data_IF_153383932811
#
_entry.id   IF_153383932811
#
_cell.length_a   1.000
_cell.length_b   1.000
_cell.length_c   1.000
_cell.angle_alpha   90.00
_cell.angle_beta   90.00
_cell.angle_gamma   90.00
#
_symmetry.space_group_name_H-M   'P 1'
#
loop_
_entity.id
_entity.type
_entity.pdbx_description
1 polymer ?
#
# COMPACT_ATOMS: atom_id res chain seq x y z
N UNK A 1 30.67 16.93 -55.25
CA UNK A 1 30.10 15.98 -55.21
C UNK A 1 30.53 14.98 -53.87
N UNK A 2 30.08 14.69 -52.92
CA UNK A 2 29.02 14.35 -52.78
C UNK A 2 28.69 12.41 -52.51
N UNK A 3 29.82 11.59 -52.72
CA UNK A 3 29.08 10.23 -52.17
C UNK A 3 29.80 10.18 -50.59
N UNK A 4 28.61 10.48 -50.20
CA UNK A 4 28.59 10.31 -48.15
C UNK A 4 28.37 8.87 -48.97
N UNK A 5 29.51 8.06 -48.35
CA UNK A 5 29.55 6.42 -48.71
C UNK A 5 28.33 5.74 -48.25
N UNK A 6 27.53 4.88 -48.78
CA UNK A 6 26.14 4.55 -48.63
C UNK A 6 26.69 3.32 -47.33
N UNK A 7 27.51 3.04 -47.39
CA UNK A 7 27.95 2.23 -46.25
C UNK A 7 27.89 2.69 -44.70
N UNK A 8 28.56 4.15 -44.32
CA UNK A 8 28.65 4.63 -43.67
C UNK A 8 26.94 4.97 -42.80
N UNK A 9 26.21 5.58 -44.02
CA UNK A 9 24.72 5.41 -43.43
C UNK A 9 24.38 4.29 -42.99
N UNK A 10 24.64 2.99 -43.61
CA UNK A 10 23.98 2.09 -43.18
C UNK A 10 24.85 1.45 -41.75
N UNK A 11 25.24 2.05 -41.44
CA UNK A 11 26.37 1.38 -40.55
C UNK A 11 25.67 2.23 -39.19
N UNK A 12 25.62 3.63 -39.50
CA UNK A 12 24.77 4.88 -38.29
C UNK A 12 23.81 4.15 -38.03
N UNK A 13 22.37 3.94 -39.93
CA UNK A 13 20.97 3.30 -38.83
C UNK A 13 21.42 2.29 -38.33
N UNK A 14 21.93 0.95 -38.49
CA UNK A 14 22.35 -0.29 -37.63
C UNK A 14 22.69 0.23 -36.07
N UNK A 15 23.65 0.82 -36.20
CA UNK A 15 24.49 1.30 -34.45
C UNK A 15 23.06 2.13 -33.88
N UNK A 16 22.17 2.79 -34.35
CA UNK A 16 21.32 3.93 -33.94
C UNK A 16 20.33 3.00 -33.81
N UNK A 17 20.06 2.02 -34.57
CA UNK A 17 18.39 0.91 -33.85
C UNK A 17 18.77 0.22 -32.77
N UNK A 18 20.20 -0.45 -33.22
CA UNK A 18 20.84 -1.28 -31.76
C UNK A 18 20.98 -0.66 -30.58
N UNK A 19 20.93 0.36 -30.41
CA UNK A 19 21.36 1.16 -29.05
C UNK A 19 19.77 2.06 -28.64
N UNK A 20 18.67 2.16 -29.30
CA UNK A 20 17.51 2.21 -29.34
C UNK A 20 16.82 0.93 -28.72
N UNK A 21 16.50 -0.12 -29.26
CA UNK A 21 16.47 -1.49 -28.86
C UNK A 21 16.56 -1.47 -27.59
N UNK A 22 18.51 -1.27 -27.33
CA UNK A 22 19.33 -1.35 -25.45
C UNK A 22 18.43 -0.60 -24.47
N UNK A 23 18.05 1.00 -25.45
CA UNK A 23 17.60 1.80 -24.49
C UNK A 23 15.95 1.35 -23.85
N UNK A 24 15.27 0.90 -25.01
CA UNK A 24 13.81 0.54 -24.56
C UNK A 24 13.68 -0.90 -23.95
N UNK A 25 14.60 -2.14 -24.23
CA UNK A 25 14.64 -2.90 -22.93
C UNK A 25 14.89 -2.65 -21.49
N UNK A 26 16.30 -2.06 -21.46
CA UNK A 26 16.00 -1.41 -20.35
C UNK A 26 15.04 -0.49 -19.54
N UNK A 27 14.46 0.81 -20.24
CA UNK A 27 13.35 1.34 -19.75
C UNK A 27 11.92 0.43 -19.56
N UNK A 28 12.07 -0.75 -20.34
CA UNK A 28 10.84 -2.33 -20.14
C UNK A 28 11.21 -2.76 -18.75
N UNK A 29 12.82 -2.88 -18.31
CA UNK A 29 13.04 -3.44 -16.94
C UNK A 29 13.08 -2.57 -15.94
N UNK A 30 12.91 -1.47 -15.80
CA UNK A 30 12.88 -0.54 -15.28
C UNK A 30 11.10 -0.26 -14.85
N UNK A 31 10.49 -0.02 -15.67
CA UNK A 31 8.75 -0.02 -15.84
C UNK A 31 8.14 -1.13 -14.74
N UNK A 32 8.61 -2.37 -15.37
CA UNK A 32 8.26 -3.44 -14.83
C UNK A 32 9.00 -3.92 -13.17
N UNK A 33 9.77 -2.93 -12.93
CA UNK A 33 10.43 -3.01 -11.53
C UNK A 33 8.73 -2.27 -10.66
N UNK A 34 9.23 -1.28 -11.18
CA UNK A 34 8.62 0.31 -10.78
C UNK A 34 7.05 -0.63 -10.53
N UNK A 35 6.45 -1.00 -11.36
CA UNK A 35 4.92 -1.52 -11.10
C UNK A 35 4.98 -2.77 -10.32
N UNK A 36 6.04 -3.87 -10.19
CA UNK A 36 6.36 -4.49 -9.23
C UNK A 36 6.46 -3.98 -7.60
N UNK A 37 7.07 -2.94 -7.32
CA UNK A 37 7.13 -2.19 -5.92
C UNK A 37 6.01 -1.99 -6.09
N UNK A 38 5.40 -1.11 -7.05
CA UNK A 38 4.27 -0.35 -6.52
C UNK A 38 3.41 -1.10 -5.82
N UNK A 39 2.95 -2.45 -6.39
CA UNK A 39 2.00 -3.34 -6.12
C UNK A 39 2.71 -3.83 -4.70
N UNK A 40 3.71 -4.68 -4.38
CA UNK A 40 3.81 -4.80 -3.34
C UNK A 40 4.11 -4.00 -2.11
N UNK A 41 4.22 -2.60 -2.42
CA UNK A 41 3.69 -1.54 -1.20
C UNK A 41 2.41 -1.87 -1.23
N UNK A 42 1.65 -1.57 -1.77
CA UNK A 42 -0.11 -1.37 -2.09
C UNK A 42 -0.13 -2.99 -1.09
N UNK A 43 0.50 -3.73 -1.51
CA UNK A 43 0.16 -4.96 -0.66
C UNK A 43 0.15 -5.15 0.63
N UNK A 44 1.47 -4.22 0.95
CA UNK A 44 2.37 -4.62 2.21
C UNK A 44 1.38 -3.15 2.88
N UNK A 45 0.72 -2.14 2.73
CA UNK A 45 0.08 -1.34 3.20
C UNK A 45 -1.25 -1.51 3.47
N UNK A 46 -1.77 -2.63 2.63
CA UNK A 46 -2.98 -2.92 3.02
C UNK A 46 -3.13 -4.38 3.35
N UNK A 47 -2.25 -4.90 3.86
CA UNK A 47 -1.64 -5.77 5.09
C UNK A 47 -1.64 -4.94 6.27
N UNK A 48 -1.09 -4.07 6.93
CA UNK A 48 -0.74 -3.19 7.81
C UNK A 48 -2.59 -2.59 7.98
N UNK A 49 -3.14 -2.36 7.11
CA UNK A 49 -4.61 -1.45 7.59
C UNK A 49 -5.16 -3.01 8.04
N UNK A 50 -5.48 -3.88 7.36
CA UNK A 50 -6.48 -5.35 7.66
C UNK A 50 -5.87 -5.87 9.05
N UNK A 51 -4.45 -5.52 9.18
CA UNK A 51 -3.94 -6.06 10.76
C UNK A 51 -4.39 -5.09 11.85
N UNK A 52 -4.52 -3.83 11.55
CA UNK A 52 -5.30 -2.98 12.20
C UNK A 52 -6.39 -3.17 12.82
N UNK A 53 -7.51 -3.25 11.88
CA UNK A 53 -8.41 -3.29 11.67
C UNK A 53 -8.93 -4.82 13.10
N UNK A 54 -8.25 -5.69 12.09
CA UNK A 54 -8.32 -7.03 13.04
C UNK A 54 -8.18 -7.01 14.62
N UNK A 55 -6.74 -6.35 15.04
CA UNK A 55 -6.75 -5.83 16.11
C UNK A 55 -7.62 -5.28 17.14
N UNK A 56 -8.48 -4.20 16.29
CA UNK A 56 -9.49 -3.47 17.06
C UNK A 56 -10.48 -4.36 17.25
N UNK A 57 -10.68 -4.82 16.25
CA UNK A 57 -12.22 -5.71 16.14
C UNK A 57 -11.76 -6.55 17.45
N UNK A 58 -10.70 -7.53 17.51
CA UNK A 58 -9.91 -8.44 18.52
C UNK A 58 -10.68 -7.82 20.18
N UNK A 59 -9.46 -6.31 20.33
CA UNK A 59 -9.73 -5.92 21.58
C UNK A 59 -11.47 -5.21 22.14
N UNK A 60 -12.43 -4.67 20.94
CA UNK A 60 -14.07 -4.48 21.29
C UNK A 60 -14.31 -5.98 21.78
N UNK A 61 -14.00 -7.20 20.81
CA UNK A 61 -14.43 -8.06 21.62
C UNK A 61 -14.21 -8.69 22.98
N UNK A 62 -12.74 -8.37 23.31
CA UNK A 62 -12.21 -8.87 24.61
C UNK A 62 -12.62 -8.31 25.56
N UNK A 63 -13.10 -6.23 25.46
CA UNK A 63 -13.31 -5.91 26.10
C UNK A 63 -14.91 -5.70 26.48
N UNK A 64 -15.70 -6.38 25.33
CA UNK A 64 -17.00 -6.68 25.54
C UNK A 64 -17.22 -7.70 26.49
N UNK A 65 -16.51 -8.71 26.58
CA UNK A 65 -16.43 -10.22 27.17
C UNK A 65 -15.75 -9.28 29.10
N UNK A 66 -15.10 -8.42 28.81
CA UNK A 66 -14.97 -7.78 30.23
C UNK A 66 -16.13 -7.62 30.67
N UNK A 67 -16.66 -6.76 30.12
CA UNK A 67 -17.89 -5.89 30.48
C UNK A 67 -18.88 -6.90 30.84
N UNK A 68 -19.35 -7.55 30.50
CA UNK A 68 -20.21 -8.88 30.23
C UNK A 68 -20.23 -9.48 31.68
N UNK A 69 -18.78 -10.31 31.87
CA UNK A 69 -18.04 -10.65 32.96
C UNK A 69 -18.57 -9.69 34.06
N UNK A 70 -18.17 -8.79 34.44
CA UNK A 70 -17.78 -8.08 35.42
C UNK A 70 -19.12 -7.35 35.98
N UNK A 71 -19.95 -6.80 35.42
CA UNK A 71 -21.16 -6.20 35.24
C UNK A 71 -22.99 -8.00 35.39
N UNK A 72 -22.19 -8.94 35.05
CA UNK A 72 -23.18 -9.91 35.21
C UNK A 72 -24.72 -9.50 35.48
N UNK A 73 -24.47 -8.72 36.74
CA UNK A 73 -25.99 -9.17 37.30
C UNK A 73 -26.81 -7.68 37.29
N UNK A 74 -25.90 -6.82 36.33
CA UNK A 74 -26.49 -5.15 36.02
C UNK A 74 -26.10 -4.70 34.25
N UNK A 75 -27.72 -5.06 33.58
CA UNK A 75 -27.67 -4.77 32.71
C UNK A 75 -27.36 -3.47 32.16
N UNK A 76 -27.06 -2.28 32.92
CA UNK A 76 -27.56 -0.63 33.02
C UNK A 76 -25.72 -0.71 33.54
N UNK A 77 -24.79 -1.73 33.42
CA UNK A 77 -23.88 -1.13 34.01
C UNK A 77 -22.97 -2.18 32.63
N UNK A 78 -23.57 -3.36 32.30
CA UNK A 78 -22.90 -3.54 30.96
C UNK A 78 -23.34 -2.39 29.73
N UNK A 79 -24.15 -2.54 29.72
CA UNK A 79 -24.51 -1.48 28.94
C UNK A 79 -23.84 0.18 28.80
N UNK A 80 -23.52 0.83 29.60
CA UNK A 80 -22.96 1.72 29.99
C UNK A 80 -21.04 1.72 29.44
N UNK A 81 -20.84 -0.10 30.17
CA UNK A 81 -19.22 -0.16 30.16
C UNK A 81 -19.52 -0.77 28.22
N UNK A 82 -20.11 -1.19 27.35
CA UNK A 82 -19.66 -1.59 26.13
C UNK A 82 -19.68 -0.15 25.58
N UNK A 83 -20.65 0.70 25.86
CA UNK A 83 -20.50 2.25 25.10
C UNK A 83 -19.43 2.84 25.45
N UNK A 84 -18.71 2.67 26.85
CA UNK A 84 -17.48 3.22 27.06
C UNK A 84 -16.27 2.51 25.74
N UNK A 85 -16.51 1.18 25.93
CA UNK A 85 -15.31 0.69 25.12
C UNK A 85 -16.01 0.99 23.43
N UNK A 86 -16.76 1.29 23.19
CA UNK A 86 -16.91 1.38 21.74
C UNK A 86 -16.40 2.83 21.43
N UNK A 87 -16.35 4.02 21.92
CA UNK A 87 -15.74 5.15 22.16
C UNK A 87 -14.27 5.08 22.24
N UNK A 88 -13.88 4.73 23.38
CA UNK A 88 -12.64 3.85 23.78
C UNK A 88 -11.84 3.52 22.23
N UNK A 89 -12.07 2.33 21.49
CA UNK A 89 -12.06 1.48 19.87
C UNK A 89 -12.08 2.77 19.92
N UNK A 90 -13.36 3.56 18.86
CA UNK A 90 -13.02 4.76 17.97
C UNK A 90 -12.21 5.61 17.92
N UNK A 91 -11.74 5.74 19.37
CA UNK A 91 -10.37 6.84 19.24
C UNK A 91 -9.18 6.05 18.90
N UNK A 92 -9.04 5.00 19.44
CA UNK A 92 -7.50 4.30 19.01
C UNK A 92 -7.80 4.15 17.27
N UNK A 93 -8.82 3.71 16.97
CA UNK A 93 -9.29 3.72 15.22
C UNK A 93 -8.33 5.36 14.84
N UNK A 94 -9.03 5.96 15.38
CA UNK A 94 -8.59 7.56 14.70
C UNK A 94 -7.23 7.99 14.65
N UNK A 95 -6.54 7.36 15.49
CA UNK A 95 -5.32 7.75 15.94
C UNK A 95 -4.48 6.56 15.23
N UNK A 96 -5.07 5.33 14.64
CA UNK A 96 -3.82 4.06 14.14
C UNK A 96 -4.26 3.86 12.84
N UNK A 97 -5.65 4.66 12.35
CA UNK A 97 -6.12 4.18 10.90
C UNK A 97 -5.36 5.09 10.19
N UNK A 98 -4.65 4.56 8.48
CA UNK A 98 -3.92 5.27 7.76
C UNK A 98 -5.09 5.71 6.69
N UNK A 99 -4.81 7.60 7.16
CA UNK A 99 -6.16 7.89 6.75
C UNK A 99 -6.03 7.61 4.79
N UNK A 100 -4.60 7.94 4.24
CA UNK A 100 -4.34 7.59 2.90
C UNK A 100 -4.59 6.15 2.58
N UNK A 101 -5.41 5.70 1.46
CA UNK A 101 -5.39 5.04 0.48
C UNK A 101 -3.79 4.08 0.12
N UNK A 102 -3.70 3.16 -0.17
CA UNK A 102 -2.58 2.58 -0.15
C UNK A 102 -1.95 3.07 -1.42
N UNK A 103 -2.23 3.81 -2.52
CA UNK A 103 -1.66 3.83 -3.58
C UNK A 103 -1.02 5.17 -3.00
N UNK A 104 -1.79 6.17 -2.67
CA UNK A 104 -1.32 7.29 -2.18
C UNK A 104 -0.25 7.29 -1.39
N UNK A 105 -0.24 6.31 -0.33
CA UNK A 105 0.98 5.92 0.65
C UNK A 105 2.10 5.66 -0.25
N UNK A 106 1.90 4.74 -0.98
CA UNK A 106 3.13 3.72 -1.97
C UNK A 106 3.65 5.00 -2.84
N UNK A 107 2.82 6.30 -3.68
CA UNK A 107 3.24 7.31 -4.16
C UNK A 107 4.39 8.31 -3.61
N UNK A 108 3.87 8.47 -2.02
CA UNK A 108 4.78 9.46 -1.30
C UNK A 108 5.81 8.78 -0.78
N UNK A 109 6.00 7.10 -0.71
CA UNK A 109 7.21 6.50 -0.74
C UNK A 109 7.78 6.11 -2.01
N UNK A 110 7.81 6.97 -3.25
CA UNK A 110 8.42 6.76 -4.82
C UNK A 110 8.21 5.21 -5.09
N UNK A 111 7.67 4.48 -4.40
CA UNK A 111 7.47 2.95 -4.93
C UNK A 111 6.12 3.08 -6.06
N UNK A 112 5.29 4.05 -6.00
CA UNK A 112 4.48 4.47 -7.20
C UNK A 112 4.77 5.88 -7.90
#
# INVERSE_FOLDING_TARGET
MKTISIALVIVVAVTTCEMKELKLSELISLENQEESLCESCRMFINGISSAIEQTLDWITQEMEDFCDDNFAYNSTAIMLCKKKVDKMVEKIRDFVVLEDASEIICRKFYLC
#
